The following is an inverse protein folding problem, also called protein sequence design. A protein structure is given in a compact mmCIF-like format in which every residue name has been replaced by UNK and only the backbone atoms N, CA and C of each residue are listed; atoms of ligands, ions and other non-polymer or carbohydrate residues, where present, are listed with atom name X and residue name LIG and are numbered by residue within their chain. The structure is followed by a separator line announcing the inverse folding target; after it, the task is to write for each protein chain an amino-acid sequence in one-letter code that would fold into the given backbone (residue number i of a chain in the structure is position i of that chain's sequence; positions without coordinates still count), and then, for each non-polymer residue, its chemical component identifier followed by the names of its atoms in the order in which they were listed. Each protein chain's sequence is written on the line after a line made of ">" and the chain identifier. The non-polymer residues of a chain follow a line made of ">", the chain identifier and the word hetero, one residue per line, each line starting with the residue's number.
data_IF_282592733638
#
_entry.id   IF_282592733638
#
_cell.length_a   1.000
_cell.length_b   1.000
_cell.length_c   1.000
_cell.angle_alpha   90.00
_cell.angle_beta   90.00
_cell.angle_gamma   90.00
#
_symmetry.space_group_name_H-M   'P 1'
#
loop_
_entity.id
_entity.type
_entity.pdbx_description
1 polymer ?
#
# COMPACT_ATOMS: atom_id res chain seq x y z
N UNK A 1 12.81 7.42 10.31
CA UNK A 1 11.24 6.50 10.05
C UNK A 1 11.60 4.99 10.55
N UNK A 2 11.26 4.72 11.51
CA UNK A 2 11.41 3.02 11.85
C UNK A 2 11.07 2.54 10.29
N UNK A 3 11.42 1.58 9.43
CA UNK A 3 10.64 1.12 8.23
C UNK A 3 9.07 0.21 9.18
N UNK A 4 7.90 0.52 9.74
CA UNK A 4 6.80 -0.29 10.04
C UNK A 4 7.20 -1.78 8.47
N UNK A 5 7.33 -2.90 9.43
CA UNK A 5 7.14 -3.98 9.11
C UNK A 5 6.01 -4.59 8.70
N UNK A 6 5.30 -4.12 7.13
CA UNK A 6 4.02 -4.36 6.42
C UNK A 6 3.97 -5.73 6.47
N UNK A 7 2.27 -6.16 7.36
CA UNK A 7 2.26 -7.53 7.31
C UNK A 7 1.86 -8.44 6.07
N UNK A 8 1.95 -9.55 5.62
CA UNK A 8 0.81 -9.83 4.43
C UNK A 8 0.03 -9.66 3.81
N UNK A 9 -0.94 -9.48 5.04
CA UNK A 9 -2.72 -9.44 5.10
C UNK A 9 -2.16 -8.00 4.44
N UNK A 10 -1.81 -6.74 5.09
CA UNK A 10 -1.80 -5.84 4.81
C UNK A 10 -1.36 -5.25 3.25
N UNK A 11 0.06 -6.31 2.74
CA UNK A 11 0.22 -6.24 1.19
C UNK A 11 -1.07 -6.71 0.56
N UNK A 12 -1.49 -7.86 0.77
CA UNK A 12 -3.05 -8.60 0.11
C UNK A 12 -4.32 -7.71 0.08
N UNK A 13 -4.36 -6.37 1.15
CA UNK A 13 -5.46 -5.68 1.09
C UNK A 13 -4.75 -4.82 0.05
N UNK A 14 -3.76 -3.96 0.46
CA UNK A 14 -3.03 -2.59 -0.46
C UNK A 14 -3.18 -3.35 -2.14
N UNK A 15 -3.10 -4.40 -2.34
CA UNK A 15 -3.10 -5.07 -4.17
C UNK A 15 -4.98 -5.15 -4.15
N UNK A 16 -5.39 -5.64 -3.53
CA UNK A 16 -6.67 -5.98 -4.06
C UNK A 16 -7.66 -4.40 -4.02
N UNK A 17 -7.12 -3.24 -3.13
CA UNK A 17 -7.76 -2.05 -3.26
C UNK A 17 -7.47 -1.55 -4.58
N UNK A 18 -6.06 -1.26 -4.90
CA UNK A 18 -5.57 -1.25 -6.41
C UNK A 18 -6.53 -1.67 -7.76
N UNK A 19 -6.66 -3.23 -7.33
CA UNK A 19 -7.38 -4.30 -8.59
C UNK A 19 -8.62 -3.65 -8.19
N UNK A 20 -9.31 -3.43 -7.65
CA UNK A 20 -10.73 -3.18 -7.89
C UNK A 20 -10.98 -1.50 -7.62
N UNK A 21 -10.00 -0.84 -7.93
CA UNK A 21 -10.30 0.46 -8.44
C UNK A 21 -10.71 1.57 -7.53
N UNK A 22 -10.88 0.78 -6.14
CA UNK A 22 -11.30 1.74 -4.97
C UNK A 22 -9.87 2.81 -4.52
N UNK A 23 -8.99 2.78 -4.74
CA UNK A 23 -7.78 3.59 -4.45
C UNK A 23 -6.47 3.71 -5.89
N UNK A 24 -6.11 5.00 -5.40
CA UNK A 24 -5.22 4.92 -6.50
C UNK A 24 -4.06 4.22 -5.67
N UNK A 25 -2.99 4.26 -6.51
CA UNK A 25 -1.65 3.59 -5.81
C UNK A 25 -0.79 4.76 -5.14
N UNK A 26 -0.93 6.12 -5.35
CA UNK A 26 -0.50 7.52 -5.09
C UNK A 26 -1.24 7.23 -3.60
N UNK A 27 -2.41 6.91 -3.37
CA UNK A 27 -3.11 6.74 -1.57
C UNK A 27 -2.78 5.98 -1.22
N UNK A 28 -2.55 4.95 -1.52
CA UNK A 28 -2.13 3.59 -1.10
C UNK A 28 -0.92 3.52 -0.53
N UNK A 29 0.29 4.32 -1.14
CA UNK A 29 1.61 4.28 -0.95
C UNK A 29 1.71 5.62 0.45
N UNK A 30 0.48 6.53 0.72
CA UNK A 30 0.79 6.82 1.62
C UNK A 30 0.14 6.50 2.69
N UNK A 31 -0.80 5.73 2.73
CA UNK A 31 -1.69 4.65 3.53
C UNK A 31 -0.53 3.99 4.20
N UNK A 32 -0.20 3.02 3.68
CA UNK A 32 1.08 2.52 4.20
C UNK A 32 2.62 2.85 4.68
N UNK A 33 2.73 4.19 4.17
CA UNK A 33 3.76 4.77 4.43
C UNK A 33 5.23 4.37 4.03
N UNK A 34 4.77 3.67 2.38
CA UNK A 34 5.86 2.83 1.46
C UNK A 34 6.38 4.35 0.48
N UNK A 35 7.45 3.86 -0.09
CA UNK A 35 8.20 4.75 -1.28
C UNK A 35 7.68 4.14 -2.56
N UNK A 36 6.87 4.82 -3.37
CA UNK A 36 6.56 4.18 -4.95
C UNK A 36 8.22 3.95 -5.44
N UNK A 37 7.88 2.95 -5.63
CA UNK A 37 9.00 2.52 -7.04
C UNK A 37 8.23 2.50 -8.16
N UNK A 38 8.81 3.96 -8.41
CA UNK A 38 8.24 4.40 -10.35
C UNK A 38 7.38 4.49 -10.32
#
# INVERSE_FOLDING_TARGET
>A
MSKRKISIEDKVYAVNLYLDGKESQNRIVSMFGVSKLF
#
